data_IF_389816470684
#
_entry.id   IF_389816470684
#
_cell.length_a   1.000
_cell.length_b   1.000
_cell.length_c   1.000
_cell.angle_alpha   90.00
_cell.angle_beta   90.00
_cell.angle_gamma   90.00
#
_symmetry.space_group_name_H-M   'P 1'
#
loop_
_entity.id
_entity.type
_entity.pdbx_description
1 polymer ?
#
# COMPACT_ATOMS: atom_id res chain seq x y z
N UNK A 1 17.07 25.95 -0.67
CA UNK A 1 15.56 26.25 -1.03
C UNK A 1 15.07 24.46 -0.31
N UNK A 2 13.96 24.28 0.03
CA UNK A 2 13.73 23.21 1.10
C UNK A 2 12.42 22.70 -0.18
N UNK A 3 12.11 21.07 0.30
CA UNK A 3 11.51 20.62 -0.10
C UNK A 3 9.95 21.16 -0.17
N UNK A 4 8.55 21.07 -0.76
CA UNK A 4 7.25 21.94 -0.20
C UNK A 4 6.52 20.39 -0.07
N UNK A 5 6.02 21.09 1.26
CA UNK A 5 5.15 20.42 2.33
C UNK A 5 3.59 20.69 1.37
N UNK A 6 2.97 19.27 1.22
CA UNK A 6 1.88 18.98 1.04
C UNK A 6 0.98 18.66 2.05
N UNK A 7 -0.22 19.08 2.78
CA UNK A 7 -1.11 18.67 3.11
C UNK A 7 -2.32 17.84 2.33
N UNK A 8 -3.32 16.74 2.81
CA UNK A 8 -4.01 16.33 2.23
C UNK A 8 -5.15 17.28 2.79
N UNK A 9 -6.59 17.39 2.06
CA UNK A 9 -7.31 18.18 3.27
C UNK A 9 -7.52 17.74 4.71
N UNK A 10 -8.00 18.70 5.47
CA UNK A 10 -8.32 17.80 6.65
C UNK A 10 -9.79 16.92 6.60
N UNK A 11 -10.53 18.00 6.34
CA UNK A 11 -12.09 17.39 6.13
C UNK A 11 -11.89 16.44 5.62
N UNK A 12 -11.55 15.87 4.24
CA UNK A 12 -11.26 14.69 4.18
C UNK A 12 -10.93 13.70 4.40
N UNK A 13 -9.54 14.11 4.92
CA UNK A 13 -9.02 13.12 6.04
C UNK A 13 -9.99 12.70 7.26
N UNK A 14 -10.11 13.11 7.97
CA UNK A 14 -11.34 13.10 9.14
C UNK A 14 -12.32 12.04 8.01
N UNK A 15 -12.63 12.33 7.26
CA UNK A 15 -13.95 11.52 6.44
C UNK A 15 -13.21 10.22 6.40
N UNK A 16 -11.90 9.57 6.02
CA UNK A 16 -10.95 8.40 5.63
C UNK A 16 -11.32 7.76 7.31
N UNK A 17 -10.71 8.40 8.12
CA UNK A 17 -10.58 7.85 9.37
C UNK A 17 -11.92 7.54 10.02
N UNK A 18 -13.11 8.60 9.90
CA UNK A 18 -14.31 8.16 10.41
C UNK A 18 -14.69 6.55 9.31
N UNK A 19 -14.72 6.26 8.40
CA UNK A 19 -14.86 4.94 7.30
C UNK A 19 -13.98 3.96 7.92
N UNK A 20 -12.92 4.04 8.25
CA UNK A 20 -11.99 2.90 8.48
C UNK A 20 -12.27 2.78 10.09
N UNK A 21 -12.96 3.73 11.30
CA UNK A 21 -13.20 3.33 12.29
C UNK A 21 -14.67 2.69 12.79
N UNK A 22 -15.58 3.20 11.04
CA UNK A 22 -17.02 1.90 11.16
C UNK A 22 -16.17 1.11 10.51
N UNK A 23 -15.56 0.62 9.57
CA UNK A 23 -15.59 -0.57 9.32
C UNK A 23 -14.88 -1.68 10.56
N UNK A 24 -13.71 -1.09 11.10
CA UNK A 24 -13.27 -1.41 12.08
C UNK A 24 -14.80 -2.45 13.46
N UNK A 25 -15.24 -1.51 13.52
CA UNK A 25 -16.45 -1.63 14.74
C UNK A 25 -17.27 -2.77 14.08
N UNK A 26 -17.66 -2.54 12.30
CA UNK A 26 -18.49 -2.99 11.39
C UNK A 26 -17.67 -5.07 11.98
N UNK A 27 -16.04 -5.28 12.02
CA UNK A 27 -15.30 -6.43 11.77
C UNK A 27 -15.39 -6.63 13.42
N UNK A 28 -15.48 -5.88 14.01
CA UNK A 28 -15.52 -6.34 15.48
C UNK A 28 -16.88 -7.18 16.15
N UNK A 29 -17.80 -6.43 15.51
CA UNK A 29 -19.04 -7.18 15.95
C UNK A 29 -19.28 -8.33 14.99
N UNK A 30 -19.26 -8.56 13.40
CA UNK A 30 -18.78 -9.39 12.60
C UNK A 30 -17.80 -11.18 13.23
N UNK A 31 -17.18 -10.30 14.08
CA UNK A 31 -16.31 -11.64 15.19
C UNK A 31 -17.29 -12.25 16.61
N UNK A 32 -17.50 -10.44 17.35
CA UNK A 32 -17.81 -11.43 18.22
C UNK A 32 -19.06 -12.18 18.30
N UNK A 33 -20.29 -11.81 17.05
CA UNK A 33 -21.20 -12.45 16.56
C UNK A 33 -20.58 -14.31 16.42
N UNK A 34 -20.11 -14.86 15.39
CA UNK A 34 -18.90 -15.74 15.33
C UNK A 34 -18.76 -16.25 16.86
N UNK A 35 -17.93 -15.07 17.79
CA UNK A 35 -17.92 -16.14 18.93
C UNK A 35 -19.22 -17.09 19.66
N UNK A 36 -19.65 -16.24 19.69
CA UNK A 36 -21.21 -16.56 20.03
C UNK A 36 -21.78 -17.53 19.56
N UNK A 37 -21.87 -17.80 18.33
CA UNK A 37 -21.97 -18.88 18.04
C UNK A 37 -21.36 -20.19 17.90
N UNK A 38 -20.26 -19.67 18.38
CA UNK A 38 -18.91 -20.87 18.51
C UNK A 38 -18.36 -21.26 19.62
N UNK A 39 -18.82 -22.53 20.37
CA UNK A 39 -17.95 -22.48 21.74
C UNK A 39 -16.62 -23.13 21.56
N UNK A 40 -15.52 -22.74 20.73
CA UNK A 40 -14.61 -23.27 20.63
C UNK A 40 -13.97 -21.68 20.30
N UNK A 41 -13.71 -20.38 21.11
CA UNK A 41 -13.60 -19.36 20.78
C UNK A 41 -12.05 -19.16 20.91
N UNK A 42 -11.35 -20.07 20.61
CA UNK A 42 -10.03 -20.41 21.11
C UNK A 42 -8.89 -19.90 19.56
N UNK A 43 -9.10 -20.27 19.02
CA UNK A 43 -8.27 -19.21 17.60
C UNK A 43 -8.52 -18.09 17.25
N UNK A 44 -8.32 -17.24 17.99
CA UNK A 44 -7.96 -15.63 17.49
C UNK A 44 -6.38 -15.77 16.84
N UNK A 45 -6.13 -15.63 15.69
CA UNK A 45 -5.12 -14.88 14.91
C UNK A 45 -5.57 -13.59 14.72
N UNK A 46 -4.52 -12.82 15.13
CA UNK A 46 -4.92 -11.31 15.44
C UNK A 46 -5.50 -10.75 14.18
N UNK A 47 -6.38 -9.74 14.85
CA UNK A 47 -6.51 -8.92 13.69
C UNK A 47 -5.67 -7.60 13.72
N UNK A 48 -4.35 -8.17 13.56
CA UNK A 48 -2.98 -7.42 13.86
C UNK A 48 -3.02 -6.07 12.98
N UNK A 49 -3.62 -6.05 12.02
CA UNK A 49 -3.10 -4.90 11.28
C UNK A 49 -4.06 -3.88 11.44
N UNK A 50 -4.96 -4.46 11.87
CA UNK A 50 -6.06 -3.03 11.71
C UNK A 50 -6.21 -2.52 13.33
N UNK A 51 -5.96 -3.33 14.35
CA UNK A 51 -5.42 -2.34 15.40
C UNK A 51 -3.90 -2.11 15.53
N UNK A 52 -3.16 -2.09 14.72
CA UNK A 52 -2.17 -1.49 14.28
C UNK A 52 -2.31 -0.34 14.12
N UNK A 53 -3.39 -0.36 12.70
CA UNK A 53 -3.59 1.17 12.12
C UNK A 53 -4.59 2.32 13.17
N UNK A 54 -5.28 1.92 14.06
CA UNK A 54 -5.79 2.30 15.01
C UNK A 54 -4.92 2.89 16.56
N UNK A 55 -3.89 2.45 16.74
CA UNK A 55 -3.10 2.83 17.97
C UNK A 55 -2.39 3.68 16.80
N UNK A 56 -2.16 3.64 15.73
CA UNK A 56 -1.10 4.81 15.06
C UNK A 56 -1.77 5.99 15.23
N UNK A 57 -3.36 5.80 14.51
CA UNK A 57 -4.11 6.94 14.24
C UNK A 57 -4.76 7.75 15.89
N UNK A 58 -4.75 6.93 16.62
CA UNK A 58 -4.90 7.27 18.50
C UNK A 58 -3.57 8.16 18.75
N UNK A 59 -2.55 6.97 18.47
CA UNK A 59 -1.02 8.29 18.89
C UNK A 59 -0.82 9.66 18.46
N UNK A 60 -1.31 9.85 17.15
CA UNK A 60 -1.17 10.87 16.56
C UNK A 60 -1.38 12.19 16.60
N UNK A 61 -2.80 11.34 16.68
CA UNK A 61 -4.24 12.77 17.61
C UNK A 61 -4.19 13.26 18.98
N UNK A 62 -3.23 12.33 19.49
CA UNK A 62 -2.91 12.66 20.94
C UNK A 62 -1.14 13.95 21.39
N UNK A 63 -0.61 13.33 19.99
CA UNK A 63 0.45 14.14 20.43
C UNK A 63 1.66 14.14 19.30
N UNK A 64 1.90 15.62 19.09
CA UNK A 64 3.12 16.34 19.16
C UNK A 64 3.17 16.51 17.56
N UNK A 65 2.87 17.90 17.54
CA UNK A 65 3.15 18.41 15.85
C UNK A 65 4.82 18.64 16.08
N UNK A 66 5.32 17.71 17.24
CA UNK A 66 6.98 18.20 17.06
C UNK A 66 7.92 17.21 16.75
N UNK A 67 7.52 15.79 16.63
CA UNK A 67 8.73 14.83 16.43
C UNK A 67 8.47 13.94 15.00
N UNK A 68 8.31 14.98 13.76
CA UNK A 68 8.13 13.80 12.32
C UNK A 68 9.86 14.54 12.16
N UNK A 69 10.94 13.64 13.00
CA UNK A 69 12.36 14.21 12.49
C UNK A 69 12.49 13.05 10.85
N UNK A 70 11.85 12.83 10.51
CA UNK A 70 11.55 12.10 9.08
C UNK A 70 10.97 12.94 8.10
N UNK A 71 10.08 13.50 8.23
CA UNK A 71 9.47 14.34 7.24
C UNK A 71 10.13 15.72 7.91
N UNK A 72 11.23 16.19 8.45
CA UNK A 72 11.61 17.27 8.55
C UNK A 72 12.85 16.85 8.21
N UNK A 73 13.90 15.83 7.84
CA UNK A 73 15.10 15.00 7.57
C UNK A 73 14.01 15.62 5.48
N UNK A 74 13.48 15.09 5.37
CA UNK A 74 12.83 14.87 3.89
C UNK A 74 12.92 16.38 3.58
N UNK A 75 11.87 17.08 4.40
CA UNK A 75 11.78 18.55 3.65
C UNK A 75 12.94 19.50 3.62
N UNK A 76 14.06 19.14 4.83
CA UNK A 76 14.99 20.30 4.21
C UNK A 76 16.30 19.82 3.48
N UNK A 77 16.39 18.56 3.29
CA UNK A 77 17.32 17.92 2.44
C UNK A 77 17.24 17.07 1.49
N UNK A 78 15.89 17.69 0.66
CA UNK A 78 15.22 16.75 -1.07
C UNK A 78 15.47 18.37 -1.26
N UNK A 79 15.22 18.49 -2.79
CA UNK A 79 15.54 19.65 -3.08
C UNK A 79 14.10 20.44 -3.64
N UNK A 80 13.72 21.58 -4.07
CA UNK A 80 12.72 21.82 -3.83
C UNK A 80 11.51 21.97 -5.09
N UNK A 81 12.06 20.77 -5.53
CA UNK A 81 10.98 20.55 -6.50
C UNK A 81 10.66 19.59 -6.36
N UNK A 82 11.14 18.35 -5.25
CA UNK A 82 10.30 17.39 -4.67
C UNK A 82 9.40 18.11 -3.66
N UNK A 83 8.28 17.22 -3.69
CA UNK A 83 6.51 17.45 -3.00
C UNK A 83 6.68 15.99 -1.81
N UNK A 84 6.33 16.52 -0.41
CA UNK A 84 6.53 15.84 0.37
C UNK A 84 4.78 15.73 1.03
N UNK A 85 4.31 14.62 1.11
CA UNK A 85 2.82 14.38 1.51
C UNK A 85 3.07 13.56 3.03
N UNK A 86 2.71 14.11 4.14
CA UNK A 86 2.74 12.80 5.30
C UNK A 86 1.52 12.80 5.48
N UNK A 87 1.80 10.81 5.74
CA UNK A 87 0.36 10.40 6.30
C UNK A 87 -0.87 10.79 4.92
N UNK A 88 -0.37 10.48 3.81
CA UNK A 88 -1.92 10.11 2.98
C UNK A 88 -2.43 9.19 3.10
N UNK A 89 -3.95 9.65 3.16
CA UNK A 89 -4.79 8.00 3.39
C UNK A 89 -5.75 8.43 2.02
N UNK A 90 -5.90 7.10 1.52
CA UNK A 90 -6.39 6.70 0.32
C UNK A 90 -7.62 5.42 0.58
N UNK A 91 -8.37 5.59 0.02
CA UNK A 91 -9.59 4.35 -0.12
C UNK A 91 -9.45 3.36 -1.66
N UNK A 92 -8.79 2.68 -1.86
CA UNK A 92 -8.76 2.30 -2.71
C UNK A 92 -9.82 1.11 -3.47
N UNK A 93 -9.97 0.60 -2.93
CA UNK A 93 -11.62 -0.42 -3.22
C UNK A 93 -12.92 -0.20 -1.64
N UNK A 94 -13.89 -0.25 -1.69
CA UNK A 94 -14.68 -0.42 -0.84
C UNK A 94 -14.31 -1.15 0.51
N UNK A 95 -13.97 -0.40 1.64
CA UNK A 95 -13.20 -0.95 2.64
C UNK A 95 -11.74 -1.38 2.73
N UNK A 96 -11.07 -0.72 1.78
CA UNK A 96 -9.96 -1.15 1.61
C UNK A 96 -8.76 -0.05 1.62
N UNK A 97 -8.39 0.59 2.97
CA UNK A 97 -7.23 1.61 2.99
C UNK A 97 -6.28 1.45 2.82
N UNK A 98 -5.35 2.33 2.20
CA UNK A 98 -3.69 2.65 2.51
C UNK A 98 -3.52 3.84 3.50
N UNK A 99 -2.76 3.64 4.15
CA UNK A 99 -2.00 5.00 5.08
C UNK A 99 -0.51 5.11 4.60
N UNK A 100 -0.13 5.84 3.76
CA UNK A 100 1.03 6.03 3.84
C UNK A 100 1.91 6.72 4.68
N UNK A 101 2.83 6.67 5.29
CA UNK A 101 3.72 7.94 6.25
C UNK A 101 4.11 8.84 5.77
N UNK A 102 4.97 8.35 4.41
CA UNK A 102 5.47 9.42 3.90
C UNK A 102 5.45 9.56 2.54
N UNK A 103 4.70 10.17 1.89
CA UNK A 103 4.79 9.99 0.29
C UNK A 103 5.84 11.58 -0.41
N UNK A 104 6.69 11.07 -1.28
CA UNK A 104 7.51 11.70 -1.85
C UNK A 104 7.09 12.01 -3.29
N UNK A 105 7.41 12.58 -3.88
CA UNK A 105 7.56 12.98 -5.52
C UNK A 105 8.46 13.73 -5.83
N UNK A 106 9.08 13.55 -7.18
CA UNK A 106 9.97 14.41 -7.56
C UNK A 106 10.38 13.74 -9.09
N UNK A 107 10.88 14.47 -9.83
CA UNK A 107 10.81 14.04 -11.48
C UNK A 107 12.04 12.83 -11.53
N UNK A 108 12.61 12.16 -10.90
CA UNK A 108 13.09 10.86 -10.50
C UNK A 108 11.85 9.85 -10.25
N UNK A 109 10.89 10.08 -9.36
CA UNK A 109 10.27 8.66 -9.03
C UNK A 109 9.45 9.53 -8.37
N UNK A 110 8.47 8.14 -7.76
CA UNK A 110 7.07 7.99 -6.44
C UNK A 110 8.02 7.78 -5.44
N UNK A 111 7.97 7.72 -4.00
CA UNK A 111 8.77 7.22 -3.21
C UNK A 111 7.95 7.06 -2.27
N UNK A 112 7.10 5.69 -1.69
CA UNK A 112 6.80 5.31 -0.60
C UNK A 112 7.18 4.69 0.35
N UNK A 113 6.76 5.98 1.59
CA UNK A 113 7.91 5.44 3.04
C UNK A 113 7.24 5.09 4.03
N UNK A 114 7.47 3.81 4.71
CA UNK A 114 6.96 3.47 5.96
C UNK A 114 7.91 3.56 6.79
N UNK A 115 7.32 4.17 7.87
CA UNK A 115 8.22 4.25 8.95
C UNK A 115 8.00 3.33 10.34
N UNK A 116 8.97 2.92 10.95
CA UNK A 116 8.74 2.09 12.53
C UNK A 116 9.53 2.87 13.37
N UNK A 117 9.01 3.71 14.29
CA UNK A 117 9.49 3.86 15.84
C UNK A 117 9.42 2.66 16.58
N UNK A 118 10.41 1.70 16.45
CA UNK A 118 10.41 0.55 16.95
C UNK A 118 11.86 0.82 17.76
N UNK A 119 11.93 0.83 18.66
CA UNK A 119 13.34 0.31 19.91
C UNK A 119 14.21 -1.00 19.72
N UNK A 120 15.40 -0.94 19.74
CA UNK A 120 15.87 -1.84 20.12
C UNK A 120 17.14 -2.67 18.81
N UNK A 121 17.43 -4.13 18.39
CA UNK A 121 17.80 -4.63 17.51
C UNK A 121 16.89 -5.84 16.42
N UNK A 122 17.12 -5.30 15.11
CA UNK A 122 16.37 -5.82 14.03
C UNK A 122 16.97 -6.92 13.02
N UNK A 123 16.50 -8.12 12.69
CA UNK A 123 17.06 -8.57 11.78
C UNK A 123 15.96 -8.91 10.21
N UNK A 124 15.93 -8.47 9.46
CA UNK A 124 14.89 -8.67 8.18
C UNK A 124 16.05 -10.30 7.32
N UNK A 125 15.93 -10.95 6.70
CA UNK A 125 16.05 -11.94 5.56
C UNK A 125 14.82 -11.98 5.40
N UNK A 126 15.18 -12.20 3.93
CA UNK A 126 13.57 -12.07 2.52
C UNK A 126 12.68 -11.73 3.45
N UNK A 127 12.28 -10.62 3.61
CA UNK A 127 10.84 -10.24 4.27
C UNK A 127 10.89 -10.77 5.54
N UNK A 128 11.28 -11.20 6.23
CA UNK A 128 10.86 -12.12 7.44
C UNK A 128 12.30 -11.39 8.35
N UNK A 129 11.30 -10.77 9.94
CA UNK A 129 11.57 -9.96 10.26
C UNK A 129 11.59 -10.26 11.70
N UNK A 130 12.56 -10.38 12.53
CA UNK A 130 12.59 -10.72 13.85
C UNK A 130 13.18 -9.29 14.62
N UNK A 131 12.62 -9.41 15.79
CA UNK A 131 13.10 -7.93 16.82
C UNK A 131 14.32 -9.27 18.10
N UNK A 132 15.44 -8.57 18.58
CA UNK A 132 16.01 -9.53 19.60
C UNK A 132 15.33 -8.66 21.28
N UNK A 133 14.90 -9.44 21.91
CA UNK A 133 13.88 -9.83 22.84
C UNK A 133 15.14 -10.25 24.10
N UNK A 134 15.79 -9.66 24.98
CA UNK A 134 17.05 -10.28 25.63
C UNK A 134 17.82 -11.23 24.87
N UNK A 135 18.19 -12.23 25.08
CA UNK A 135 19.13 -13.20 24.50
C UNK A 135 18.02 -13.79 23.52
N UNK A 136 17.10 -13.90 22.62
CA UNK A 136 16.34 -14.27 21.97
C UNK A 136 16.12 -13.49 20.82
N UNK A 137 15.91 -14.11 19.96
CA UNK A 137 15.04 -13.37 18.61
C UNK A 137 13.65 -13.98 18.51
N UNK A 138 12.53 -13.30 18.01
CA UNK A 138 10.97 -13.14 18.21
C UNK A 138 10.96 -12.46 16.84
N UNK A 139 9.44 -13.49 16.32
CA UNK A 139 9.62 -12.59 14.66
C UNK A 139 8.80 -11.44 14.78
N UNK A 140 8.35 -10.63 14.36
CA UNK A 140 7.68 -9.52 14.05
C UNK A 140 7.19 -9.33 12.82
N UNK A 141 6.04 -8.39 12.67
CA UNK A 141 5.18 -8.02 11.84
C UNK A 141 6.22 -7.65 10.59
N UNK A 142 6.01 -8.32 9.37
CA UNK A 142 7.08 -7.75 8.36
C UNK A 142 6.82 -5.78 7.76
N UNK A 143 7.63 -5.15 8.31
CA UNK A 143 7.73 -3.66 7.83
C UNK A 143 7.95 -3.63 5.91
N UNK A 144 8.70 -4.58 5.41
CA UNK A 144 8.63 -4.34 3.55
C UNK A 144 7.60 -5.11 3.20
N UNK A 145 7.10 -6.09 3.81
CA UNK A 145 5.84 -6.63 2.89
C UNK A 145 4.34 -5.77 3.22
N UNK A 146 4.00 -4.89 4.37
CA UNK A 146 3.50 -4.03 4.58
C UNK A 146 3.82 -2.99 3.75
N UNK A 147 4.87 -2.39 3.60
CA UNK A 147 5.52 -1.50 2.44
C UNK A 147 4.95 -1.69 1.06
N UNK A 148 5.10 -2.84 0.86
CA UNK A 148 4.86 -3.73 -0.66
C UNK A 148 3.42 -3.52 -0.65
N UNK A 149 2.64 -3.83 0.24
CA UNK A 149 1.12 -3.80 0.18
C UNK A 149 0.73 -2.53 -0.23
N UNK A 150 1.07 -1.60 0.61
CA UNK A 150 0.86 0.37 0.06
C UNK A 150 1.46 0.10 -1.25
N UNK A 151 2.64 -0.20 -2.10
CA UNK A 151 2.50 0.25 -2.83
C UNK A 151 2.11 -0.50 -4.39
N UNK A 152 1.80 -2.00 -4.19
CA UNK A 152 0.58 -2.52 -4.56
C UNK A 152 -0.63 -1.96 -4.56
N UNK A 153 -1.56 -1.72 -3.71
CA UNK A 153 -2.67 -0.67 -3.27
C UNK A 153 -2.66 0.72 -3.87
N UNK A 154 -1.31 1.35 -4.06
CA UNK A 154 -1.44 2.64 -4.55
C UNK A 154 -1.07 2.78 -6.09
N UNK A 155 -0.44 1.51 -6.63
CA UNK A 155 -0.51 1.46 -8.07
C UNK A 155 -1.93 1.12 -8.60
N UNK A 156 -2.43 0.19 -7.82
CA UNK A 156 -3.86 0.09 -7.89
C UNK A 156 -5.00 1.06 -7.67
N UNK A 157 -4.81 1.94 -6.76
CA UNK A 157 -5.57 3.34 -6.92
C UNK A 157 -5.27 4.51 -8.34
N UNK A 158 -3.86 4.26 -8.52
CA UNK A 158 -3.39 5.16 -9.39
C UNK A 158 -3.86 4.59 -10.86
N UNK A 159 -4.21 3.42 -11.03
CA UNK A 159 -4.84 2.48 -12.49
C UNK A 159 -6.21 3.32 -12.93
N UNK A 160 -7.07 2.89 -11.93
CA UNK A 160 -8.11 3.52 -11.25
C UNK A 160 -8.85 5.00 -11.68
N UNK A 161 -7.63 5.56 -10.80
CA UNK A 161 -7.94 7.37 -10.94
C UNK A 161 -6.97 8.39 -12.37
N UNK A 162 -5.66 7.76 -12.76
CA UNK A 162 -5.49 8.00 -13.46
C UNK A 162 -4.43 6.61 -14.57
N UNK A 163 -5.38 6.14 -15.43
CA UNK A 163 -4.88 4.86 -15.84
C UNK A 163 -3.57 5.17 -16.66
N UNK A 164 -3.93 6.48 -17.70
CA UNK A 164 -3.07 7.32 -18.57
C UNK A 164 -1.72 7.61 -18.40
N UNK A 165 -1.21 7.73 -17.17
CA UNK A 165 -0.66 8.15 -15.82
C UNK A 165 -0.10 7.04 -15.45
N UNK A 166 -0.59 5.69 -14.84
CA UNK A 166 -0.43 4.48 -13.94
C UNK A 166 0.46 4.04 -15.20
N UNK A 167 0.20 3.83 -16.77
CA UNK A 167 1.16 2.86 -17.25
C UNK A 167 2.27 3.44 -17.58
N UNK A 168 2.08 5.36 -17.37
CA UNK A 168 4.11 5.77 -18.07
C UNK A 168 4.72 5.37 -16.77
N UNK A 169 4.11 5.43 -15.66
CA UNK A 169 4.80 6.06 -13.90
C UNK A 169 4.87 4.30 -13.03
N UNK A 170 4.01 3.36 -13.48
CA UNK A 170 4.06 2.47 -12.68
C UNK A 170 5.67 1.60 -12.09
N UNK A 171 6.31 1.95 -12.94
CA UNK A 171 7.64 0.97 -12.59
C UNK A 171 8.65 2.20 -11.96
N UNK A 172 8.25 3.32 -11.62
CA UNK A 172 8.68 4.26 -11.12
C UNK A 172 8.16 4.49 -9.56
N UNK A 173 7.82 3.75 -9.15
CA UNK A 173 7.02 3.26 -7.57
C UNK A 173 8.33 3.12 -6.79
N UNK A 174 8.90 3.52 -6.09
CA UNK A 174 10.27 2.88 -4.82
C UNK A 174 10.03 2.84 -3.85
N UNK A 175 9.50 2.08 -3.00
CA UNK A 175 9.58 1.58 -0.98
C UNK A 175 10.64 1.72 -0.40
N UNK A 176 10.49 2.16 0.31
CA UNK A 176 11.80 2.56 1.36
C UNK A 176 11.15 2.52 2.83
N UNK A 177 12.11 1.50 3.67
CA UNK A 177 11.51 1.58 5.15
C UNK A 177 12.38 1.99 5.73
N UNK A 178 12.02 2.88 6.55
CA UNK A 178 12.54 3.36 7.98
C UNK A 178 12.40 3.54 9.13
N UNK A 179 13.74 2.96 9.86
CA UNK A 179 13.45 2.75 11.13
C UNK A 179 14.21 3.81 11.66
N UNK A 180 13.14 4.48 12.94
CA UNK A 180 13.03 5.74 13.37
C UNK A 180 14.29 6.04 14.72
N UNK A 181 13.56 4.65 15.23
CA UNK A 181 14.31 4.55 16.75
C UNK A 181 15.54 3.24 17.29
N UNK A 182 15.37 2.11 15.53
CA UNK A 182 16.24 0.88 16.10
C UNK A 182 17.95 1.66 16.44
N UNK A 183 18.24 0.68 17.12
CA UNK A 183 19.82 0.57 17.56
C UNK A 183 20.39 0.30 16.66
N UNK A 184 20.04 -1.00 16.00
CA UNK A 184 20.55 -1.86 14.94
C UNK A 184 19.61 -2.34 14.23
N UNK A 185 19.50 -2.51 12.80
CA UNK A 185 19.35 -3.28 11.58
C UNK A 185 20.12 -3.57 11.12
N UNK A 186 19.70 -4.74 10.68
CA UNK A 186 20.23 -5.89 9.76
C UNK A 186 19.23 -5.65 8.60
N UNK A 187 19.46 -5.60 7.45
CA UNK A 187 18.37 -5.97 6.39
C UNK A 187 19.10 -7.22 5.47
N UNK A 188 18.73 -8.53 4.84
CA UNK A 188 19.54 -9.11 3.80
C UNK A 188 18.30 -9.77 3.14
N UNK A 189 19.04 -9.64 1.88
CA UNK A 189 18.15 -10.01 0.68
C UNK A 189 16.41 -9.63 0.96
N UNK A 190 16.28 -8.15 1.39
CA UNK A 190 14.57 -7.62 1.38
C UNK A 190 14.33 -7.18 0.28
N UNK A 191 13.02 -7.21 0.24
CA UNK A 191 12.49 -6.82 -1.42
C UNK A 191 12.94 -5.19 -1.73
N UNK A 192 13.12 -4.84 -0.87
CA UNK A 192 13.49 -2.73 -0.95
C UNK A 192 14.28 -2.29 0.38
N UNK A 193 15.04 -1.11 -0.06
CA UNK A 193 16.01 -0.56 0.81
C UNK A 193 14.95 -0.31 2.49
N UNK A 194 16.14 -0.73 3.40
CA UNK A 194 15.74 -0.26 4.92
C UNK A 194 16.82 0.66 5.58
N UNK A 195 16.35 1.50 5.55
CA UNK A 195 17.51 2.42 6.53
C UNK A 195 17.30 2.46 7.67
N UNK A 196 17.70 3.48 8.55
CA UNK A 196 18.02 4.19 9.97
C UNK A 196 17.57 6.20 9.96
N UNK A 197 16.77 6.50 10.12
CA UNK A 197 16.34 7.59 10.50
C UNK A 197 16.21 8.20 8.90
N UNK A 198 15.60 9.64 9.19
CA UNK A 198 15.22 10.42 7.34
C UNK A 198 16.56 10.61 7.11
N UNK A 199 18.21 10.61 7.32
CA UNK A 199 19.08 10.97 6.36
C UNK A 199 19.57 10.26 5.19
N UNK A 200 19.29 9.05 5.79
CA UNK A 200 19.34 7.71 4.95
C UNK A 200 18.68 7.84 3.90
N UNK A 201 17.16 7.54 4.63
CA UNK A 201 16.08 8.02 3.34
C UNK A 201 16.51 8.77 2.54
N UNK A 202 16.71 9.85 2.63
CA UNK A 202 17.22 10.93 1.78
C UNK A 202 18.41 10.40 1.28
N UNK A 203 19.54 9.71 1.40
CA UNK A 203 20.10 9.25 0.88
C UNK A 203 19.78 8.10 -0.36
N UNK A 204 18.71 7.24 -0.18
CA UNK A 204 17.84 6.59 -0.81
C UNK A 204 17.16 6.99 -2.25
N UNK A 205 16.72 7.78 -1.57
CA UNK A 205 16.13 8.65 -2.56
C UNK A 205 16.75 9.27 -3.70
N UNK A 206 18.11 10.29 -3.17
CA UNK A 206 19.06 10.43 -3.96
C UNK A 206 19.54 9.66 -5.04
N UNK A 207 19.88 8.21 -4.44
CA UNK A 207 20.32 7.22 -5.69
C UNK A 207 19.49 7.09 -7.12
N UNK A 208 18.24 7.54 -6.47
CA UNK A 208 17.53 7.14 -7.87
C UNK A 208 17.65 8.51 -8.86
N UNK A 209 17.68 7.97 -10.06
CA UNK A 209 18.51 9.07 -11.05
C UNK A 209 16.96 8.87 -12.07
N UNK A 210 17.18 10.05 -13.52
CA UNK A 210 16.37 9.78 -14.54
C UNK A 210 15.22 11.20 -14.07
N UNK A 211 15.00 11.49 -15.70
CA UNK A 211 13.46 12.12 -15.73
C UNK A 211 12.35 11.26 -15.81
N UNK A 212 12.34 10.83 -15.04
CA UNK A 212 11.27 9.18 -15.13
C UNK A 212 9.13 9.63 -15.18
N UNK A 213 9.47 11.28 -14.51
CA UNK A 213 7.80 11.50 -14.37
C UNK A 213 8.28 13.20 -14.61
N UNK A 214 7.20 13.66 -15.49
CA UNK A 214 7.42 15.05 -15.75
C UNK A 214 6.75 15.81 -14.59
N UNK A 215 7.13 17.23 -14.23
CA UNK A 215 6.35 18.49 -13.30
C UNK A 215 5.02 17.90 -13.96
N UNK A 216 4.11 18.42 -14.95
CA UNK A 216 2.82 17.96 -14.97
C UNK A 216 2.29 16.82 -14.61
N UNK A 217 3.23 15.58 -14.55
CA UNK A 217 2.45 14.64 -14.31
C UNK A 217 2.15 14.03 -12.42
N UNK A 218 3.81 14.80 -11.84
CA UNK A 218 3.51 15.25 -10.40
C UNK A 218 2.42 16.39 -10.39
N UNK A 219 2.22 17.37 -10.81
CA UNK A 219 0.79 18.28 -10.20
C UNK A 219 -0.37 17.41 -10.51
N UNK A 220 -0.61 16.45 -11.58
CA UNK A 220 -1.68 15.32 -11.17
C UNK A 220 -1.90 14.75 -10.91
N UNK A 221 -0.82 13.81 -10.01
CA UNK A 221 -0.97 13.09 -9.11
C UNK A 221 -1.14 13.98 -7.35
N UNK A 222 -0.70 15.21 -7.27
CA UNK A 222 -0.84 15.77 -5.93
C UNK A 222 -2.16 16.36 -6.27
N UNK A 223 -2.93 17.23 -7.27
CA UNK A 223 -4.42 17.47 -7.38
C UNK A 223 -5.18 16.02 -7.27
N UNK A 224 -5.31 14.82 -7.84
CA UNK A 224 -5.63 13.70 -7.30
C UNK A 224 -5.93 12.92 -6.02
N UNK A 225 -4.59 13.17 -5.50
CA UNK A 225 -4.35 12.87 -3.95
C UNK A 225 -4.61 13.38 -3.01
N UNK A 226 -4.77 14.86 -2.79
CA UNK A 226 -5.02 15.70 -2.46
C UNK A 226 -7.04 15.98 -2.50
N UNK A 227 -7.29 15.80 -3.30
CA UNK A 227 -9.22 15.42 -3.90
C UNK A 227 -9.42 14.04 -3.37
N UNK A 228 -8.48 13.33 -2.91
CA UNK A 228 -9.32 12.24 -3.29
C UNK A 228 -10.30 11.65 -2.33
N UNK A 229 -11.32 11.28 -2.14
CA UNK A 229 -12.48 11.35 -1.35
C UNK A 229 -12.79 9.92 -0.79
N UNK A 230 -13.52 9.36 0.61
CA UNK A 230 -13.71 8.49 0.69
C UNK A 230 -14.67 7.61 -0.66
N UNK A 231 -14.90 6.59 -0.92
CA UNK A 231 -15.76 6.15 -2.31
C UNK A 231 -16.84 5.61 -1.62
N UNK A 232 -17.78 6.46 -2.68
CA UNK A 232 -19.26 5.75 -2.65
C UNK A 232 -19.13 4.23 -3.05
N UNK A 233 -20.01 3.60 -2.01
CA UNK A 233 -19.42 2.01 -1.86
C UNK A 233 -20.52 1.12 -3.64
N UNK A 234 -21.48 2.01 -3.19
CA UNK A 234 -22.55 1.67 -4.27
C UNK A 234 -22.20 1.71 -5.73
N UNK A 235 -22.35 3.69 -5.70
CA UNK A 235 -21.56 4.06 -6.99
C UNK A 235 -19.68 3.24 -7.86
N UNK A 236 -19.52 2.48 -7.05
CA UNK A 236 -18.06 2.16 -7.12
C UNK A 236 -18.36 0.50 -7.75
N UNK A 237 -19.44 -0.21 -6.72
CA UNK A 237 -20.07 -1.26 -7.42
C UNK A 237 -20.87 -1.24 -8.33
N UNK A 238 -21.68 -0.40 -8.87
CA UNK A 238 -22.25 -0.09 -10.23
C UNK A 238 -21.15 0.04 -11.44
N UNK A 239 -20.11 0.81 -11.31
CA UNK A 239 -19.68 1.13 -11.94
C UNK A 239 -18.24 -0.29 -12.23
N UNK A 240 -18.11 -0.90 -11.93
CA UNK A 240 -17.25 -1.84 -11.85
C UNK A 240 -18.05 -3.44 -12.33
N UNK A 241 -19.18 -3.49 -12.10
CA UNK A 241 -20.31 -4.74 -12.52
C UNK A 241 -20.26 -4.21 -13.64
N UNK A 242 -20.36 -2.73 -14.14
CA UNK A 242 -20.23 -2.54 -15.44
C UNK A 242 -19.63 -2.52 -16.34
N UNK A 243 -18.31 -2.60 -16.20
CA UNK A 243 -17.01 -2.36 -16.79
C UNK A 243 -17.03 -3.93 -16.80
N UNK A 244 -16.94 -4.63 -15.46
CA UNK A 244 -17.11 -6.40 -16.11
C UNK A 244 -17.55 -6.71 -17.18
N UNK A 245 -19.24 -6.27 -16.86
CA UNK A 245 -20.16 -7.15 -18.34
C UNK A 245 -19.65 -6.39 -19.47
N UNK A 246 -18.78 -5.16 -19.85
CA UNK A 246 -18.24 -4.54 -21.00
C UNK A 246 -17.40 -5.65 -21.38
N UNK A 247 -16.59 -5.84 -20.27
CA UNK A 247 -15.31 -6.19 -20.71
C UNK A 247 -15.51 -8.09 -20.97
N UNK A 248 -16.52 -8.39 -20.56
CA UNK A 248 -16.99 -10.20 -21.09
C UNK A 248 -17.72 -9.73 -22.17
N UNK A 249 -18.08 -8.81 -22.41
CA UNK A 249 -18.66 -8.78 -23.71
C UNK A 249 -17.82 -8.80 -25.35
N UNK A 250 -16.52 -7.93 -24.86
CA UNK A 250 -15.33 -7.78 -25.04
C UNK A 250 -14.75 -8.57 -25.27
N UNK A 251 -14.58 -9.85 -24.52
CA UNK A 251 -13.59 -10.96 -24.36
C UNK A 251 -14.64 -12.08 -23.77
N UNK A 252 -14.71 -13.49 -25.21
CA UNK A 252 -15.36 -14.50 -24.95
C UNK A 252 -14.15 -15.40 -23.67
N UNK A 253 -14.57 -15.80 -22.53
CA UNK A 253 -13.62 -16.32 -21.87
C UNK A 253 -14.37 -17.94 -21.92
N UNK A 254 -13.78 -19.12 -22.58
CA UNK A 254 -14.04 -20.79 -22.61
C UNK A 254 -12.70 -21.17 -21.87
N UNK A 255 -13.17 -22.47 -20.56
CA UNK A 255 -12.85 -22.92 -20.32
C UNK A 255 -12.64 -24.95 -20.69
N UNK A 256 -11.88 -25.16 -20.81
CA UNK A 256 -11.92 -26.79 -20.95
C UNK A 256 -10.34 -27.60 -20.28
N UNK A 257 -10.40 -29.51 -21.18
CA UNK A 257 -9.89 -29.93 -20.44
C UNK A 257 -9.01 -30.54 -21.97
N UNK A 258 -7.75 -30.39 -21.85
CA UNK A 258 -7.23 -31.13 -23.22
C UNK A 258 -7.11 -32.50 -23.15
N UNK A 259 -6.64 -33.19 -23.90
CA UNK A 259 -6.69 -34.65 -24.13
C UNK A 259 -5.59 -35.72 -23.27
N UNK A 260 -4.90 -34.60 -22.74
CA UNK A 260 -4.24 -35.50 -21.18
C UNK A 260 -4.63 -34.62 -20.17
N UNK A 261 -5.85 -34.33 -20.19
CA UNK A 261 -6.24 -33.86 -18.45
C UNK A 261 -5.94 -32.68 -17.84
N UNK A 262 -5.37 -31.73 -18.73
CA UNK A 262 -4.88 -30.21 -18.12
C UNK A 262 -5.76 -29.34 -18.69
N UNK A 263 -6.66 -28.64 -17.54
CA UNK A 263 -7.43 -27.64 -17.89
C UNK A 263 -6.78 -26.65 -18.48
N UNK A 264 -7.46 -25.89 -19.70
CA UNK A 264 -7.00 -24.13 -19.88
C UNK A 264 -8.38 -22.88 -19.96
N UNK A 265 -8.04 -22.19 -19.88
CA UNK A 265 -8.92 -21.00 -20.30
C UNK A 265 -7.78 -20.39 -21.56
N UNK A 266 -9.62 -20.10 -22.78
CA UNK A 266 -9.33 -19.77 -23.89
C UNK A 266 -9.74 -18.49 -23.56
N UNK A 267 -9.13 -17.36 -24.40
CA UNK A 267 -9.92 -15.99 -24.32
C UNK A 267 -9.73 -15.26 -25.72
N UNK A 268 -10.64 -15.11 -26.27
CA UNK A 268 -10.85 -15.06 -27.94
C UNK A 268 -11.77 -13.08 -27.35
N UNK A 269 -10.81 -12.84 -28.03
CA UNK A 269 -11.31 -10.98 -28.36
C UNK A 269 -11.82 -10.98 -29.72
N UNK A 270 -12.21 -9.82 -29.95
CA UNK A 270 -13.03 -9.23 -30.64
C UNK A 270 -11.90 -8.38 -31.72
N UNK A 271 -10.58 -8.31 -31.47
CA UNK A 271 -9.86 -8.14 -32.15
C UNK A 271 -8.15 -9.04 -31.88
N UNK A 272 -8.20 -9.75 -33.02
CA UNK A 272 -7.09 -10.44 -33.41
C UNK A 272 -6.67 -10.50 -32.40
N UNK A 273 -6.22 -11.38 -31.23
CA UNK A 273 -5.00 -11.74 -29.66
C UNK A 273 -5.99 -13.07 -29.41
N UNK A 274 -5.84 -14.17 -29.91
CA UNK A 274 -5.79 -15.83 -29.57
C UNK A 274 -4.74 -15.65 -29.21
N UNK A 275 -4.85 -15.78 -27.75
CA UNK A 275 -3.91 -16.29 -26.47
C UNK A 275 -4.73 -17.53 -25.69
N UNK A 276 -3.98 -18.82 -25.78
CA UNK A 276 -3.84 -19.68 -24.80
C UNK A 276 -3.20 -20.01 -23.78
N UNK A 277 -4.02 -19.78 -22.23
CA UNK A 277 -3.28 -20.24 -21.22
C UNK A 277 -3.23 -21.57 -20.68
N UNK A 278 -2.20 -22.39 -20.58
CA UNK A 278 -2.26 -23.41 -19.98
C UNK A 278 -2.39 -23.06 -18.01
N UNK A 279 -3.05 -23.40 -17.75
CA UNK A 279 -3.29 -23.13 -15.83
C UNK A 279 -2.58 -23.87 -15.43
N UNK A 280 -1.55 -24.02 -14.70
CA UNK A 280 -1.45 -25.00 -13.73
C UNK A 280 -2.60 -24.83 -12.22
N UNK A 281 -3.24 -25.60 -12.15
CA UNK A 281 -4.30 -25.50 -10.95
C UNK A 281 -3.52 -25.85 -9.65
N UNK A 282 -2.11 -26.01 -9.26
CA UNK A 282 -2.21 -25.72 -7.71
C UNK A 282 -1.99 -24.60 -6.87
N UNK A 283 -2.07 -22.84 -7.33
CA UNK A 283 -2.11 -22.10 -7.06
C UNK A 283 -2.90 -21.01 -7.21
N UNK A 284 -4.04 -21.69 -7.72
CA UNK A 284 -5.51 -20.25 -7.51
C UNK A 284 -6.65 -20.81 -7.70
N UNK A 285 -6.61 -21.47 -5.92
CA UNK A 285 -8.32 -21.53 -5.55
C UNK A 285 -8.40 -20.21 -5.12
N UNK A 286 -8.24 -19.37 -5.12
CA UNK A 286 -8.93 -18.16 -4.06
C UNK A 286 -9.01 -17.00 -5.12
N UNK A 287 -9.37 -17.04 -7.00
CA UNK A 287 -9.50 -15.73 -7.71
C UNK A 287 -10.75 -16.18 -8.86
N UNK A 288 -11.75 -17.21 -7.87
CA UNK A 288 -12.96 -16.97 -8.79
C UNK A 288 -13.82 -17.18 -7.64
N UNK A 289 -14.68 -16.43 -7.00
CA UNK A 289 -15.78 -16.11 -6.74
C UNK A 289 -16.54 -14.47 -6.09
#
# INVERSE_FOLDING_TARGET
>A
MFARFIEQDKEIKKLFYQKIKEKEEREKQKHLDKISESFLGWLLEPIADVAYTWRRISEKEQGSSGENSVGWALHLWLPSSAVVINDLVLEVEPDEFIQIDHFVLNTNGIFVLETKSWDGAFLGTKDKWRMKQGNKWVEVQSPTKQNERHVKLFKKWLEENLPDLHERIKDHIHPIVIFKRAKWVKAKDCSMPVVIGGMEAVGEIRKIKGENISEEDINLIIEAVKNAKPLDHEEWKRKHSKRKEEDEKRYQVTTGKTSNGKMYVRILGTKEVNAMFLVKLHEYSCLLL
#
